data_IF_371057310204
#
_entry.id   IF_371057310204
#
_cell.length_a   1.000
_cell.length_b   1.000
_cell.length_c   1.000
_cell.angle_alpha   90.00
_cell.angle_beta   90.00
_cell.angle_gamma   90.00
#
_symmetry.space_group_name_H-M   'P 1'
#
loop_
_entity.id
_entity.type
_entity.pdbx_description
1 polymer ?
#
# COMPACT_ATOMS: atom_id res chain seq x y z
N UNK A 1 -0.24 -0.67 22.29
CA UNK A 1 0.76 -0.61 20.99
C UNK A 1 0.09 -1.89 20.19
N UNK A 2 0.66 -3.10 20.41
CA UNK A 2 0.14 -4.55 19.46
C UNK A 2 -1.37 -4.61 19.83
N UNK A 3 -2.00 -4.71 20.86
CA UNK A 3 -3.69 -4.48 21.19
C UNK A 3 -4.27 -3.94 20.58
N UNK A 4 -3.28 -2.18 20.50
CA UNK A 4 -4.21 -0.85 19.75
C UNK A 4 -4.68 -1.07 18.03
N UNK A 5 -3.28 -1.53 17.91
CA UNK A 5 -3.46 -1.88 16.05
C UNK A 5 -4.17 -2.92 15.87
N UNK A 6 -4.16 -3.72 16.44
CA UNK A 6 -5.84 -4.89 16.14
C UNK A 6 -6.96 -4.41 16.88
N UNK A 7 -6.68 -3.55 17.38
CA UNK A 7 -8.38 -2.66 17.71
C UNK A 7 -8.86 -1.83 16.42
N UNK A 8 -7.40 -1.39 16.31
CA UNK A 8 -7.41 -0.10 14.66
C UNK A 8 -8.36 -0.94 13.34
N UNK A 9 -7.40 -2.52 13.68
CA UNK A 9 -7.73 -3.45 12.56
C UNK A 9 -9.03 -3.84 12.06
N UNK A 10 -9.16 -3.94 13.20
CA UNK A 10 -10.85 -4.60 13.48
C UNK A 10 -11.83 -3.31 13.24
N UNK A 11 -11.28 -1.82 12.85
CA UNK A 11 -12.39 -0.37 12.70
C UNK A 11 -12.27 -0.02 11.66
N UNK A 12 -10.81 -0.61 10.82
CA UNK A 12 -10.46 -0.37 9.40
C UNK A 12 -11.26 -1.31 8.63
N UNK A 13 -11.63 -2.63 9.28
CA UNK A 13 -12.60 -3.87 7.92
C UNK A 13 -13.97 -3.51 8.41
N UNK A 14 -14.26 -2.76 9.68
CA UNK A 14 -15.88 -2.35 9.98
C UNK A 14 -16.22 -1.51 9.17
N UNK A 15 -15.25 0.00 8.71
CA UNK A 15 -15.52 0.96 7.93
C UNK A 15 -15.15 0.56 6.53
N UNK A 16 -14.53 -0.14 6.02
CA UNK A 16 -14.54 -0.99 4.64
C UNK A 16 -15.72 -1.79 4.24
N UNK A 17 -16.42 -2.76 5.26
CA UNK A 17 -17.77 -3.11 5.36
C UNK A 17 -18.80 -2.55 5.00
N UNK A 18 -19.04 -1.21 5.94
CA UNK A 18 -20.20 -0.47 6.09
C UNK A 18 -20.01 0.68 4.63
N UNK A 19 -18.54 1.29 4.46
CA UNK A 19 -18.74 1.52 3.21
C UNK A 19 -19.38 1.20 1.96
N UNK A 20 -18.57 0.19 1.62
CA UNK A 20 -18.83 -1.04 0.50
C UNK A 20 -20.64 -1.68 0.81
N UNK A 21 -21.23 -1.42 1.54
CA UNK A 21 -22.80 -1.50 2.02
C UNK A 21 -23.21 -0.40 1.17
N UNK A 22 -22.89 1.22 1.94
CA UNK A 22 -23.38 2.05 1.16
C UNK A 22 -23.56 2.24 -0.27
N UNK A 23 -22.03 1.83 -1.12
CA UNK A 23 -21.97 1.96 -2.10
C UNK A 23 -22.70 0.58 -2.91
N UNK A 24 -22.98 -0.02 -2.14
CA UNK A 24 -23.54 -1.17 -3.20
C UNK A 24 -25.34 -0.40 -3.06
N UNK A 25 -25.50 0.14 -1.96
CA UNK A 25 -27.05 0.33 -2.16
C UNK A 25 -27.23 1.23 -3.11
N UNK A 26 -26.64 2.08 -3.39
CA UNK A 26 -26.61 3.03 -4.38
C UNK A 26 -26.75 2.52 -5.68
N UNK A 27 -25.56 2.00 -6.34
CA UNK A 27 -25.51 0.56 -7.61
C UNK A 27 -26.86 0.39 -7.41
N UNK A 28 -27.39 -0.40 -6.76
CA UNK A 28 -28.91 -1.02 -6.83
C UNK A 28 -30.11 -0.15 -6.85
N UNK A 29 -29.77 0.78 -6.82
CA UNK A 29 -31.01 2.03 -7.38
C UNK A 29 -30.69 2.46 -8.87
N UNK A 30 -32.14 2.62 -9.30
CA UNK A 30 -32.22 2.77 -10.46
C UNK A 30 -32.06 4.17 -10.95
N UNK A 31 -31.27 4.37 -12.38
CA UNK A 31 -30.86 5.93 -12.45
C UNK A 31 -29.12 6.34 -12.37
N UNK A 32 -28.46 5.62 -12.33
CA UNK A 32 -27.29 5.86 -12.46
C UNK A 32 -26.85 6.11 -14.22
N UNK A 33 -26.12 6.92 -14.24
CA UNK A 33 -25.11 7.16 -15.92
C UNK A 33 -24.23 6.35 -15.66
N UNK A 34 -23.87 6.05 -17.26
CA UNK A 34 -22.15 5.25 -16.57
C UNK A 34 -21.02 5.92 -16.28
N UNK A 35 -21.17 6.99 -16.11
CA UNK A 35 -20.08 7.95 -15.45
C UNK A 35 -20.25 7.69 -13.84
N UNK A 36 -21.50 7.88 -13.31
CA UNK A 36 -21.74 7.60 -11.67
C UNK A 36 -21.39 6.23 -11.53
N UNK A 37 -21.47 5.43 -12.40
CA UNK A 37 -21.71 3.66 -12.44
C UNK A 37 -19.90 3.71 -12.08
N UNK A 38 -19.32 3.92 -13.28
CA UNK A 38 -17.85 3.88 -12.75
C UNK A 38 -17.05 4.49 -11.39
N UNK A 39 -17.51 6.22 -11.22
CA UNK A 39 -17.25 6.23 -10.28
C UNK A 39 -17.36 5.68 -8.39
N UNK A 40 -18.38 5.07 -8.83
CA UNK A 40 -18.66 3.95 -7.71
C UNK A 40 -17.60 3.05 -7.67
N UNK A 41 -17.41 2.39 -8.96
CA UNK A 41 -16.84 1.40 -8.74
C UNK A 41 -15.16 1.52 -8.39
N UNK A 42 -14.82 2.93 -8.98
CA UNK A 42 -13.46 3.72 -7.99
C UNK A 42 -13.27 3.72 -6.58
N UNK A 43 -14.35 4.22 -5.96
CA UNK A 43 -14.14 4.20 -5.04
C UNK A 43 -14.47 2.64 -4.17
N UNK A 44 -15.12 2.06 -4.44
CA UNK A 44 -15.27 0.39 -3.78
C UNK A 44 -13.40 -0.26 -3.66
N UNK A 45 -12.85 0.10 -5.15
CA UNK A 45 -11.57 -0.38 -5.35
C UNK A 45 -10.58 -0.04 -3.97
N UNK A 46 -10.33 1.33 -4.15
CA UNK A 46 -9.86 2.45 -3.18
C UNK A 46 -10.21 2.37 -1.42
N UNK A 47 -11.41 2.01 -1.36
CA UNK A 47 -11.83 1.69 -0.55
C UNK A 47 -11.05 -0.07 0.46
N UNK A 48 -11.10 -0.69 -0.68
CA UNK A 48 -10.55 -2.05 -0.60
C UNK A 48 -8.66 -1.94 -0.80
N UNK A 49 -8.25 -1.01 -1.58
CA UNK A 49 -6.71 -0.68 -1.66
C UNK A 49 -6.33 0.18 0.19
N UNK A 50 -6.87 0.98 0.85
CA UNK A 50 -7.33 1.10 2.19
C UNK A 50 -6.77 0.31 3.06
N UNK A 51 -7.96 -0.44 3.38
CA UNK A 51 -8.04 -1.91 4.21
C UNK A 51 -6.74 -2.51 4.38
N UNK A 52 -6.72 -2.67 2.66
CA UNK A 52 -4.95 -3.73 2.38
C UNK A 52 -3.88 -3.41 3.33
N UNK A 53 -3.74 -1.36 3.37
CA UNK A 53 -2.87 -1.45 4.06
C UNK A 53 -2.44 -1.17 4.89
N UNK A 54 -3.84 -1.72 6.05
CA UNK A 54 -4.29 -1.99 7.40
C UNK A 54 -3.75 -3.57 7.63
N UNK A 55 -4.28 -4.36 6.97
CA UNK A 55 -3.84 -5.67 6.83
C UNK A 55 -2.44 -5.88 6.92
N UNK A 56 -1.25 -4.89 5.98
CA UNK A 56 0.12 -4.85 5.81
C UNK A 56 0.56 -4.39 6.97
N UNK A 57 -0.04 -3.54 8.19
CA UNK A 57 0.10 -2.98 9.46
C UNK A 57 0.21 -3.73 9.77
N UNK A 58 -0.49 -4.49 10.08
CA UNK A 58 -0.97 -5.96 11.28
C UNK A 58 -0.22 -7.13 11.12
N UNK A 59 0.08 -7.29 9.68
CA UNK A 59 0.82 -8.30 8.98
C UNK A 59 2.54 -8.01 9.95
N UNK A 60 2.55 -6.91 9.98
CA UNK A 60 4.25 -6.31 10.13
C UNK A 60 3.95 -6.32 11.86
N UNK A 61 2.97 -5.66 12.64
CA UNK A 61 3.61 -5.78 13.64
C UNK A 61 3.04 -7.42 14.19
N UNK A 62 2.68 -8.46 13.92
CA UNK A 62 2.64 -10.09 13.93
C UNK A 62 3.86 -10.50 13.95
N UNK A 63 4.43 -9.90 12.63
CA UNK A 63 6.22 -10.31 12.49
C UNK A 63 6.88 -9.57 13.77
N UNK A 64 6.91 -8.59 14.21
CA UNK A 64 7.41 -8.08 15.01
C UNK A 64 7.28 -8.57 16.31
N UNK A 65 6.20 -9.22 16.56
CA UNK A 65 5.63 -9.74 17.92
C UNK A 65 6.41 -11.39 17.85
N UNK A 66 6.18 -11.73 16.86
CA UNK A 66 7.10 -13.41 16.97
C UNK A 66 8.54 -13.12 16.68
N UNK A 67 9.38 -12.12 16.37
CA UNK A 67 10.75 -11.60 16.59
C UNK A 67 10.95 -11.61 18.00
N UNK A 68 10.35 -10.99 18.40
CA UNK A 68 10.57 -10.32 20.43
C UNK A 68 10.60 -11.84 20.84
N UNK A 69 9.13 -12.51 20.59
CA UNK A 69 9.04 -14.21 21.48
C UNK A 69 10.28 -15.13 21.24
N UNK A 70 10.67 -15.02 19.83
CA UNK A 70 11.73 -15.73 19.66
C UNK A 70 12.90 -15.35 19.87
N UNK A 71 13.24 -13.88 20.24
CA UNK A 71 14.41 -13.74 20.71
C UNK A 71 15.19 -13.44 19.36
N UNK A 72 14.62 -13.05 18.67
CA UNK A 72 15.61 -12.76 17.15
C UNK A 72 16.12 -11.71 17.06
N UNK A 73 17.38 -11.42 16.93
CA UNK A 73 17.92 -10.41 16.90
C UNK A 73 18.98 -9.67 15.46
N UNK A 74 18.12 -8.51 15.47
CA UNK A 74 18.66 -7.63 14.16
C UNK A 74 19.71 -7.39 14.27
N UNK A 75 20.61 -6.97 13.48
CA UNK A 75 21.67 -6.06 13.12
C UNK A 75 21.51 -4.43 13.71
N UNK A 76 22.25 -3.63 14.59
CA UNK A 76 22.19 -2.42 14.67
C UNK A 76 21.62 -1.41 12.72
N UNK A 77 22.24 -1.66 12.03
CA UNK A 77 22.47 -1.87 11.01
C UNK A 77 20.88 -1.87 10.51
N UNK A 78 20.72 -3.34 10.67
CA UNK A 78 19.50 -3.46 9.80
C UNK A 78 17.96 -3.01 10.09
N UNK A 79 17.66 -2.73 11.56
CA UNK A 79 16.80 -2.39 12.45
C UNK A 79 16.92 -0.25 11.90
N UNK A 80 18.08 0.28 11.67
CA UNK A 80 17.88 1.20 10.96
C UNK A 80 17.28 1.60 9.68
N UNK A 81 17.73 0.79 8.77
CA UNK A 81 17.34 0.68 7.12
C UNK A 81 16.04 0.26 7.78
N UNK A 82 15.37 -0.61 8.24
CA UNK A 82 14.10 -1.03 8.31
C UNK A 82 13.33 0.15 9.19
N UNK A 83 13.67 1.43 9.57
CA UNK A 83 13.29 2.47 10.33
C UNK A 83 13.39 3.28 9.24
N UNK A 84 14.30 3.88 8.43
CA UNK A 84 14.20 4.75 7.42
C UNK A 84 13.13 4.17 6.30
N UNK A 85 12.77 3.03 6.27
CA UNK A 85 12.08 2.55 4.90
C UNK A 85 10.45 2.72 5.65
N UNK A 86 10.14 2.51 7.04
CA UNK A 86 9.05 2.83 7.67
C UNK A 86 8.70 4.11 7.63
N UNK A 87 9.60 4.75 7.82
CA UNK A 87 9.53 6.33 7.93
C UNK A 87 9.05 6.96 6.28
N UNK A 88 9.27 6.33 5.45
CA UNK A 88 9.43 6.99 3.90
C UNK A 88 8.02 6.05 3.80
N UNK A 89 7.58 4.90 3.66
CA UNK A 89 6.42 4.39 3.32
C UNK A 89 5.02 5.55 4.26
N UNK A 90 4.95 6.02 5.80
CA UNK A 90 4.58 7.13 6.42
C UNK A 90 4.04 8.08 5.44
N UNK A 91 5.32 8.46 4.81
CA UNK A 91 5.53 9.68 4.04
C UNK A 91 4.30 9.69 2.86
N UNK A 92 4.83 8.24 2.10
CA UNK A 92 3.88 8.09 0.95
C UNK A 92 2.32 7.60 1.28
N UNK A 93 2.12 7.16 2.37
CA UNK A 93 0.68 7.26 2.49
C UNK A 93 0.26 8.16 2.93
N UNK A 94 0.73 8.74 3.34
CA UNK A 94 0.21 10.57 3.97
C UNK A 94 0.28 11.36 2.51
N UNK A 95 0.82 11.16 1.58
CA UNK A 95 0.50 12.30 0.42
C UNK A 95 -0.10 11.58 -0.06
N UNK A 96 -0.43 10.44 -0.22
CA UNK A 96 -1.97 9.37 -0.94
C UNK A 96 -3.29 9.82 -0.84
N UNK A 97 -2.98 10.14 0.75
CA UNK A 97 -4.39 10.27 1.93
C UNK A 97 -4.81 12.20 1.06
N UNK A 98 -3.49 12.97 1.18
CA UNK A 98 -3.92 14.31 0.55
C UNK A 98 -3.76 14.22 -0.72
N UNK A 99 -3.45 13.55 -1.99
CA UNK A 99 -3.66 13.06 -3.27
C UNK A 99 -5.04 13.44 -3.55
N UNK A 100 -5.89 12.09 -2.72
CA UNK A 100 -7.30 12.01 -2.66
C UNK A 100 -8.55 12.95 -2.16
N UNK A 101 -8.11 13.32 -1.16
CA UNK A 101 -8.65 13.90 -0.23
C UNK A 101 -9.10 15.60 -1.38
N UNK A 102 -7.94 15.97 -1.70
CA UNK A 102 -7.65 17.61 -2.70
C UNK A 102 -8.27 17.14 -3.95
N UNK A 103 -7.99 15.75 -4.40
CA UNK A 103 -8.42 14.97 -5.86
C UNK A 103 -7.02 16.22 -6.78
N UNK A 104 -5.89 16.08 -5.96
CA UNK A 104 -4.69 16.44 -6.87
C UNK A 104 -4.08 15.53 -7.75
N UNK A 105 -3.86 15.64 -8.38
CA UNK A 105 -3.85 15.11 -9.77
C UNK A 105 -1.87 15.02 -9.21
N UNK A 106 -1.27 15.93 -9.22
CA UNK A 106 0.01 16.36 -9.48
C UNK A 106 0.37 16.28 -8.26
N UNK A 107 0.23 15.84 -6.92
CA UNK A 107 0.90 15.24 -5.80
C UNK A 107 -0.15 13.34 -5.42
N UNK A 108 -0.68 12.93 -6.80
CA UNK A 108 -0.97 11.70 -6.85
C UNK A 108 0.29 10.68 -8.06
N UNK A 109 0.75 11.82 -8.80
CA UNK A 109 2.13 11.49 -9.29
C UNK A 109 3.18 11.27 -9.23
N UNK A 110 3.36 12.56 -7.76
CA UNK A 110 4.31 12.17 -6.94
C UNK A 110 4.51 10.97 -6.13
N UNK A 111 2.97 10.29 -5.84
CA UNK A 111 2.84 9.10 -5.17
C UNK A 111 3.65 7.99 -6.40
N UNK A 112 2.97 7.63 -7.74
CA UNK A 112 3.61 6.84 -8.39
C UNK A 112 4.95 6.72 -8.18
N UNK A 113 5.72 8.04 -8.86
CA UNK A 113 7.07 8.44 -8.62
C UNK A 113 7.92 7.49 -7.35
N UNK A 114 7.16 7.74 -6.51
CA UNK A 114 7.87 7.33 -5.41
C UNK A 114 7.85 5.84 -5.08
N UNK A 115 6.29 5.48 -5.43
CA UNK A 115 6.39 3.77 -5.61
C UNK A 115 7.85 2.90 -6.21
N UNK A 116 8.06 3.00 -7.47
CA UNK A 116 9.32 3.05 -7.98
C UNK A 116 10.48 2.90 -7.66
N UNK A 117 10.62 4.04 -6.27
CA UNK A 117 11.68 4.29 -5.37
C UNK A 117 11.24 2.92 -4.02
N UNK A 118 10.70 2.89 -3.57
CA UNK A 118 10.21 2.00 -2.85
C UNK A 118 10.29 0.20 -3.20
N UNK A 119 10.35 0.06 -4.91
CA UNK A 119 10.81 -1.13 -5.04
C UNK A 119 11.87 -1.25 -4.80
N UNK A 120 13.01 -0.02 -5.52
CA UNK A 120 14.60 -0.66 -5.66
C UNK A 120 14.95 -0.06 -4.37
N UNK A 121 14.23 0.43 -3.42
CA UNK A 121 14.62 0.24 -1.84
C UNK A 121 14.10 -1.21 -1.29
N UNK A 122 13.94 -1.55 -2.35
CA UNK A 122 13.07 -3.57 -1.26
C UNK A 122 14.44 -4.33 -1.78
N UNK A 123 14.49 -4.12 -3.02
CA UNK A 123 15.84 -4.96 -3.46
C UNK A 123 16.78 -4.47 -2.95
N UNK A 124 17.49 -3.24 -2.83
CA UNK A 124 18.33 -3.11 -1.93
C UNK A 124 18.12 -3.60 -0.46
N UNK A 125 17.72 -3.12 0.23
CA UNK A 125 17.18 -3.95 1.61
C UNK A 125 18.12 -5.21 1.45
N UNK A 126 17.24 -6.03 0.39
CA UNK A 126 17.25 -7.27 0.46
C UNK A 126 18.74 -7.65 0.32
N UNK A 127 18.88 -7.35 -0.61
CA UNK A 127 20.73 -7.39 -1.06
C UNK A 127 21.46 -7.37 -0.09
N UNK A 128 21.53 -6.05 0.79
CA UNK A 128 22.29 -5.67 1.80
C UNK A 128 21.98 -6.92 3.07
N UNK A 129 21.00 -7.31 3.84
CA UNK A 129 20.54 -8.31 4.38
C UNK A 129 21.38 -9.67 4.24
N UNK A 130 21.60 -9.91 2.87
CA UNK A 130 21.72 -11.15 2.32
C UNK A 130 23.80 -11.13 2.91
N UNK A 131 24.09 -10.02 2.34
CA UNK A 131 25.53 -9.65 2.55
C UNK A 131 25.91 -9.39 4.03
N UNK A 132 25.16 -8.89 5.03
CA UNK A 132 25.35 -8.66 6.52
C UNK A 132 25.34 -10.36 6.97
N UNK A 133 24.10 -10.96 6.23
CA UNK A 133 24.13 -12.39 7.06
C UNK A 133 25.19 -13.71 6.27
N UNK A 134 25.92 -13.56 5.11
CA UNK A 134 26.90 -13.60 4.83
C UNK A 134 28.22 -13.54 5.53
N UNK A 135 28.40 -12.19 5.81
CA UNK A 135 29.21 -11.87 7.23
C UNK A 135 29.35 -12.15 8.24
N UNK A 136 28.03 -12.66 8.62
CA UNK A 136 27.95 -13.36 9.96
C UNK A 136 27.55 -12.08 10.98
N UNK A 137 27.19 -10.71 10.23
CA UNK A 137 26.81 -9.58 10.88
C UNK A 137 25.69 -9.77 11.50
N UNK A 138 24.33 -10.50 11.20
CA UNK A 138 23.31 -10.62 11.06
C UNK A 138 22.79 -11.94 11.57
N UNK A 139 22.03 -12.43 12.38
CA UNK A 139 21.49 -13.42 13.26
C UNK A 139 21.07 -14.23 11.33
N UNK A 140 21.47 -15.55 11.07
CA UNK A 140 20.51 -16.51 9.97
C UNK A 140 18.90 -16.21 10.46
N UNK A 141 18.45 -16.25 11.18
CA UNK A 141 17.14 -16.44 12.06
C UNK A 141 16.40 -15.17 11.30
N UNK A 142 16.76 -13.87 11.04
CA UNK A 142 16.14 -13.24 10.69
C UNK A 142 16.22 -12.82 9.05
N UNK A 143 16.70 -14.16 8.82
CA UNK A 143 16.26 -13.87 6.80
C UNK A 143 15.55 -13.77 6.26
N UNK A 144 14.36 -14.38 6.96
CA UNK A 144 12.68 -14.53 6.66
C UNK A 144 12.24 -13.75 7.10
N UNK A 145 11.90 -13.32 8.27
CA UNK A 145 11.26 -11.76 8.75
C UNK A 145 11.31 -10.52 8.21
N UNK A 146 12.88 -10.33 8.45
CA UNK A 146 13.29 -8.89 7.45
C UNK A 146 12.81 -8.84 6.10
N UNK A 147 12.91 -10.16 4.92
CA UNK A 147 12.47 -10.23 3.62
C UNK A 147 11.16 -9.46 3.41
N UNK A 148 10.19 -10.34 4.59
CA UNK A 148 8.55 -10.27 4.67
C UNK A 148 8.52 -8.75 5.38
N UNK A 149 9.26 -8.37 6.16
CA UNK A 149 8.61 -7.05 6.55
C UNK A 149 9.29 -6.11 5.40
N UNK A 150 10.11 -6.03 4.53
CA UNK A 150 10.21 -5.37 3.66
C UNK A 150 9.61 -5.30 2.46
N UNK A 151 9.11 -6.36 2.32
CA UNK A 151 7.67 -6.85 1.12
C UNK A 151 6.69 -6.40 2.03
N UNK A 152 6.30 -6.57 3.07
CA UNK A 152 4.79 -6.16 3.87
C UNK A 152 5.05 -4.01 3.00
N UNK A 153 6.00 -3.43 3.29
CA UNK A 153 5.91 -2.17 3.11
C UNK A 153 5.97 -2.01 1.65
N UNK A 154 6.53 -2.66 0.91
CA UNK A 154 6.58 -2.54 -0.58
C UNK A 154 4.69 -2.70 -1.35
N UNK A 155 4.27 -3.78 -0.84
CA UNK A 155 2.41 -4.02 -0.61
C UNK A 155 2.04 -2.44 -0.20
N UNK A 156 2.41 -1.85 0.48
CA UNK A 156 1.70 -0.81 1.21
C UNK A 156 1.70 0.55 -0.05
N UNK A 157 2.88 0.51 -0.23
CA UNK A 157 3.00 1.37 -1.47
C UNK A 157 2.62 0.90 -3.00
N UNK A 158 2.41 0.10 -2.93
CA UNK A 158 1.38 -0.46 -4.03
C UNK A 158 0.39 -0.67 -4.20
N UNK A 159 -0.21 -0.50 -2.78
CA UNK A 159 -1.60 0.46 -2.65
C UNK A 159 -1.62 1.58 -2.85
N UNK A 160 -0.96 1.86 -1.78
CA UNK A 160 -0.88 4.04 -2.49
C UNK A 160 -1.00 4.19 -4.03
N UNK A 161 0.17 3.50 -4.80
CA UNK A 161 -0.10 3.83 -6.35
C UNK A 161 -1.82 3.62 -6.82
N UNK A 162 -2.11 2.52 -5.96
CA UNK A 162 -3.52 1.77 -6.90
C UNK A 162 -4.69 3.00 -6.42
N UNK A 163 -4.49 3.97 -5.47
CA UNK A 163 -5.34 4.66 -5.18
C UNK A 163 -4.94 5.92 -5.64
N UNK A 164 -3.45 6.13 -5.82
CA UNK A 164 -3.25 7.65 -7.16
C UNK A 164 -3.27 7.31 -8.32
N UNK A 165 -3.37 6.06 -9.12
CA UNK A 165 -3.74 6.00 -10.01
C UNK A 165 -5.20 6.52 -10.46
N UNK A 166 -6.02 6.05 -9.15
CA UNK A 166 -7.15 6.12 -9.58
C UNK A 166 -7.87 7.80 -9.43
N UNK A 167 -6.96 8.54 -8.63
CA UNK A 167 -6.99 10.05 -8.34
C UNK A 167 -6.94 10.28 -10.05
N UNK A 168 -5.72 10.21 -10.70
CA UNK A 168 -5.38 10.53 -12.07
C UNK A 168 -7.12 10.51 -12.83
N UNK A 169 -7.21 8.77 -12.56
CA UNK A 169 -8.22 8.64 -13.97
C UNK A 169 -9.44 9.46 -13.49
N UNK A 170 -9.62 10.26 -12.61
CA UNK A 170 -10.67 11.10 -12.24
C UNK A 170 -11.72 10.24 -11.78
N UNK A 171 -11.58 9.07 -10.98
CA UNK A 171 -12.48 8.07 -10.68
C UNK A 171 -13.66 7.70 -11.90
N UNK A 172 -13.49 8.24 -12.68
CA UNK A 172 -14.70 8.22 -13.72
C UNK A 172 -14.24 7.35 -15.58
N UNK A 173 -12.72 6.52 -15.32
CA UNK A 173 -12.89 5.79 -16.44
C UNK A 173 -13.12 4.07 -16.17
N UNK A 174 -13.48 3.67 -16.84
CA UNK A 174 -13.01 1.84 -17.18
C UNK A 174 -11.63 1.61 -17.56
N UNK A 175 -10.94 0.77 -17.16
CA UNK A 175 -10.23 -0.16 -17.32
C UNK A 175 -8.68 0.23 -17.66
N UNK A 176 -8.00 0.03 -16.20
CA UNK A 176 -6.16 -0.80 -16.12
C UNK A 176 -5.46 0.17 -17.66
N UNK A 177 -5.43 1.51 -17.12
CA UNK A 177 -3.92 2.27 -17.81
C UNK A 177 -2.69 2.09 -16.71
N UNK A 178 -1.75 1.30 -16.46
CA UNK A 178 -0.75 1.22 -15.94
C UNK A 178 -0.17 3.01 -16.45
N UNK A 179 0.41 3.29 -15.19
CA UNK A 179 0.84 4.73 -15.36
C UNK A 179 2.11 4.72 -15.44
N UNK A 180 2.90 5.14 -16.40
CA UNK A 180 4.54 5.76 -16.18
C UNK A 180 4.81 6.72 -15.11
N UNK A 181 5.91 7.15 -14.98
CA UNK A 181 6.03 7.92 -13.85
C UNK A 181 5.96 9.28 -13.99
N UNK A 182 5.35 10.18 -15.21
CA UNK A 182 4.97 11.38 -15.82
C UNK A 182 3.78 10.77 -15.91
N UNK A 183 2.91 10.02 -15.17
CA UNK A 183 1.29 10.47 -15.59
C UNK A 183 0.86 9.47 -16.91
N UNK A 184 1.22 9.44 -17.57
CA UNK A 184 0.99 8.82 -19.40
C UNK A 184 1.02 7.62 -19.38
N UNK A 185 -0.60 6.64 -20.18
CA UNK A 185 -0.78 5.75 -20.08
C UNK A 185 0.03 4.43 -21.19
N UNK A 186 0.74 4.00 -19.85
CA UNK A 186 1.44 2.90 -20.64
C UNK A 186 0.66 1.54 -21.65
N UNK A 187 -0.41 1.24 -21.17
CA UNK A 187 -1.40 0.03 -22.22
C UNK A 187 -2.70 0.54 -22.00
N UNK A 188 -3.33 1.13 -23.26
CA UNK A 188 -5.19 0.93 -22.48
C UNK A 188 -5.39 -0.57 -23.74
N UNK A 189 -6.32 -1.65 -22.36
CA UNK A 189 -7.61 -2.02 -23.07
C UNK A 189 -8.95 -2.20 -22.76
N UNK A 190 -9.35 -0.70 -23.85
CA UNK A 190 -10.16 -0.81 -23.85
C UNK A 190 -11.08 -1.77 -23.99
N UNK A 191 -11.79 -2.66 -23.18
CA UNK A 191 -12.95 -3.73 -23.54
C UNK A 191 -14.47 -3.00 -23.68
N UNK A 192 -14.52 -2.78 -25.32
CA UNK A 192 -15.39 -2.13 -25.72
C UNK A 192 -16.45 -3.03 -25.22
N UNK A 193 -17.77 -3.01 -24.47
CA UNK A 193 -19.01 -3.68 -24.75
C UNK A 193 -20.57 -2.81 -25.09
#
# INVERSE_FOLDING_TARGET
YISEVEEMEDTVDMLQHEILNYLSKIISQSGLTEGQSVRLTGYMRMVHDLERIGDHCDSSVMLGEENIKNKIQYSETALSELKEVYEKIEDVMQKTILAFENNDKELAKLVLSEENVMDDIEKVLRDRHLERLNKGECNPNTAITYVELIHTIERMSDNCKNIAESVIDDINHRLLGHYDNDGEVLNYKTIKY
#
